data_IF_994490639988
#
_entry.id   IF_994490639988
#
_cell.length_a   1.000
_cell.length_b   1.000
_cell.length_c   1.000
_cell.angle_alpha   90.00
_cell.angle_beta   90.00
_cell.angle_gamma   90.00
#
_symmetry.space_group_name_H-M   'P 1'
#
loop_
_entity.id
_entity.type
_entity.pdbx_description
1 polymer ?
#
# COMPACT_ATOMS: atom_id res chain seq x y z
N UNK A 1 -16.81 6.53 -3.83
CA UNK A 1 -15.52 5.36 -3.80
C UNK A 1 -15.14 4.72 -5.14
N UNK A 2 -13.70 4.92 -5.66
CA UNK A 2 -13.00 4.04 -6.90
C UNK A 2 -13.08 3.27 -5.67
N UNK A 3 -13.47 1.73 -6.01
CA UNK A 3 -13.08 0.22 -5.47
C UNK A 3 -11.89 0.18 -5.69
N UNK A 4 -10.65 0.44 -6.72
CA UNK A 4 -8.99 0.59 -7.05
C UNK A 4 -8.69 1.04 -5.35
N UNK A 5 -9.35 2.58 -5.29
CA UNK A 5 -8.97 3.14 -4.10
C UNK A 5 -8.50 2.73 -2.84
N UNK A 6 -9.60 2.12 -2.71
CA UNK A 6 -9.70 0.83 -1.40
C UNK A 6 -8.95 -0.17 -1.39
N UNK A 7 -8.46 -0.78 -2.34
CA UNK A 7 -7.83 -1.78 -2.75
C UNK A 7 -6.40 -1.27 -2.27
N UNK A 8 -5.78 -0.30 -3.23
CA UNK A 8 -4.62 0.38 -2.97
C UNK A 8 -4.51 0.67 -1.49
N UNK A 9 -5.22 1.32 -0.94
CA UNK A 9 -5.26 1.62 0.69
C UNK A 9 -4.85 -0.04 1.68
N UNK A 10 -5.79 -0.70 1.29
CA UNK A 10 -5.87 -2.24 1.67
C UNK A 10 -4.65 -2.83 1.59
N UNK A 11 -4.06 -2.63 0.35
CA UNK A 11 -2.50 -3.19 0.14
C UNK A 11 -1.66 -2.57 0.73
N UNK A 12 -1.65 -1.09 1.06
CA UNK A 12 -1.08 -0.39 1.43
C UNK A 12 -0.77 -0.94 3.29
N UNK A 13 -1.88 -0.57 3.36
CA UNK A 13 -2.38 -1.11 5.06
C UNK A 13 -1.31 -2.62 5.43
N UNK A 14 -1.49 -3.42 4.39
CA UNK A 14 -1.36 -4.76 4.62
C UNK A 14 0.58 -4.62 4.51
N UNK A 15 1.08 -4.32 3.33
CA UNK A 15 2.14 -3.63 3.10
C UNK A 15 3.47 -2.99 4.47
N UNK A 16 2.33 -2.01 4.79
CA UNK A 16 3.06 -1.63 6.18
C UNK A 16 2.70 -2.05 7.45
N UNK A 17 2.14 -2.81 7.70
CA UNK A 17 1.97 -4.00 8.89
C UNK A 17 2.75 -4.94 8.49
N UNK A 18 2.98 -6.15 7.23
CA UNK A 18 3.75 -6.77 7.04
C UNK A 18 5.22 -6.28 7.06
N UNK A 19 5.45 -5.43 7.15
CA UNK A 19 7.00 -5.30 6.81
C UNK A 19 7.58 -5.23 5.65
N UNK A 20 6.52 -4.70 4.27
CA UNK A 20 6.96 -5.39 2.99
C UNK A 20 5.79 -6.93 2.85
N UNK A 21 6.63 -8.01 3.13
CA UNK A 21 5.77 -9.56 2.56
C UNK A 21 5.25 -10.53 3.42
N UNK A 22 5.65 -9.90 4.69
CA UNK A 22 5.59 -10.55 5.88
C UNK A 22 4.11 -10.70 6.76
N UNK A 23 3.87 -11.69 7.23
CA UNK A 23 2.28 -12.28 7.52
C UNK A 23 1.89 -11.48 8.39
N UNK A 24 0.61 -11.36 7.90
CA UNK A 24 -0.70 -10.26 8.58
C UNK A 24 -1.62 -10.33 9.38
N UNK A 25 -2.31 -10.98 10.43
CA UNK A 25 -2.91 -11.46 10.54
C UNK A 25 -4.63 -10.39 10.35
N UNK A 26 -5.47 -11.35 9.85
CA UNK A 26 -7.07 -10.48 9.20
C UNK A 26 -7.67 -9.81 9.85
N UNK A 27 -7.41 -9.79 11.42
CA UNK A 27 -8.12 -9.06 11.79
C UNK A 27 -7.22 -7.68 12.50
N UNK A 28 -6.64 -7.98 12.37
CA UNK A 28 -5.12 -6.39 12.63
C UNK A 28 -5.46 -5.87 10.96
N UNK A 29 -5.27 -6.29 10.20
CA UNK A 29 -5.62 -5.26 8.75
C UNK A 29 -7.03 -4.60 8.78
N UNK A 30 -8.06 -5.36 9.24
CA UNK A 30 -9.34 -5.10 9.27
C UNK A 30 -9.71 -3.58 10.71
N UNK A 31 -8.78 -3.73 11.47
CA UNK A 31 -9.02 -3.59 13.05
C UNK A 31 -9.40 -1.41 12.64
N UNK A 32 -8.88 -0.66 11.45
CA UNK A 32 -9.09 0.35 11.48
C UNK A 32 -10.31 0.41 10.44
N UNK A 33 -10.76 -0.18 9.91
CA UNK A 33 -11.96 -0.06 9.25
C UNK A 33 -13.26 -0.45 9.91
N UNK A 34 -13.56 0.66 11.45
CA UNK A 34 -15.03 0.82 12.21
C UNK A 34 -15.78 1.00 11.56
N UNK A 35 -17.42 0.30 11.86
CA UNK A 35 -18.37 0.49 11.26
C UNK A 35 -18.90 -0.90 10.68
N UNK A 36 -19.98 -1.17 10.17
CA UNK A 36 -20.40 -2.48 9.60
C UNK A 36 -20.35 -2.14 7.75
N UNK A 37 -20.76 -1.00 7.81
CA UNK A 37 -20.57 -1.00 5.94
C UNK A 37 -19.27 -0.31 5.30
N UNK A 38 -18.20 0.15 6.34
CA UNK A 38 -17.12 0.56 5.57
C UNK A 38 -16.47 -0.89 5.94
N UNK A 39 -16.31 -2.26 6.75
CA UNK A 39 -16.11 -3.13 7.40
C UNK A 39 -16.24 -4.06 5.83
N UNK A 40 -17.54 -4.33 5.45
CA UNK A 40 -18.04 -4.82 4.30
C UNK A 40 -17.44 -4.18 3.08
N UNK A 41 -17.63 -3.12 2.43
CA UNK A 41 -16.61 -2.31 1.34
C UNK A 41 -15.34 -3.01 1.81
N UNK A 42 -14.19 -3.16 2.42
CA UNK A 42 -13.05 -3.72 2.71
C UNK A 42 -12.80 -5.16 2.89
N UNK A 43 -13.83 -5.94 3.30
CA UNK A 43 -13.91 -7.38 2.94
C UNK A 43 -14.43 -7.84 1.64
N UNK A 44 -15.18 -7.12 0.69
CA UNK A 44 -15.09 -7.19 -0.34
C UNK A 44 -13.95 -7.21 -1.12
N UNK A 45 -13.07 -5.88 -1.24
CA UNK A 45 -11.70 -5.59 -1.78
C UNK A 45 -11.28 -6.74 -1.12
N UNK A 46 -11.06 -7.35 -0.08
CA UNK A 46 -10.27 -8.27 0.33
C UNK A 46 -10.58 -9.60 -0.30
N UNK A 47 -11.36 -9.74 -0.84
CA UNK A 47 -11.65 -11.38 -1.40
C UNK A 47 -11.53 -11.16 -2.90
N UNK A 48 -11.76 -10.00 -3.26
CA UNK A 48 -11.40 -9.53 -4.82
C UNK A 48 -10.31 -9.99 -5.05
N UNK A 49 -8.91 -9.30 -4.07
CA UNK A 49 -7.71 -8.76 -4.25
C UNK A 49 -6.88 -10.53 -3.77
N UNK A 50 -7.55 -11.33 -3.20
CA UNK A 50 -7.13 -12.66 -2.95
C UNK A 50 -7.92 -13.18 -4.24
N UNK A 51 -8.93 -13.49 -4.66
CA UNK A 51 -9.42 -14.30 -6.42
C UNK A 51 -8.52 -13.62 -7.09
N UNK A 52 -7.77 -12.48 -7.68
CA UNK A 52 -6.89 -12.11 -8.73
C UNK A 52 -5.83 -12.65 -7.97
N UNK A 53 -5.27 -13.08 -7.08
CA UNK A 53 -3.67 -13.96 -6.36
C UNK A 53 -3.24 -12.79 -6.60
N UNK A 54 -3.49 -11.15 -5.91
CA UNK A 54 -2.59 -10.24 -5.11
C UNK A 54 -2.17 -10.49 -3.60
N UNK A 55 -2.84 -11.01 -2.80
CA UNK A 55 -2.90 -11.23 -1.28
C UNK A 55 -3.01 -13.44 -1.43
N UNK A 56 -2.17 -13.59 -0.97
CA UNK A 56 -2.22 -15.09 -0.35
C UNK A 56 -2.80 -15.08 0.99
N UNK A 57 -3.90 -16.22 1.18
CA UNK A 57 -4.36 -16.43 2.70
C UNK A 57 -3.23 -17.86 3.22
N UNK A 58 -3.01 -17.46 4.39
CA UNK A 58 -2.28 -18.98 4.82
C UNK A 58 -2.84 -19.11 6.22
N UNK A 59 -3.24 -20.42 6.82
CA UNK A 59 -3.17 -20.50 8.54
C UNK A 59 -2.14 -21.23 9.02
N UNK A 60 -1.88 -20.05 9.73
CA UNK A 60 -0.51 -20.04 11.23
C UNK A 60 -1.53 -20.38 12.55
N UNK A 61 -1.23 -21.61 13.08
CA UNK A 61 -1.70 -22.33 14.07
C UNK A 61 -3.28 -21.93 14.11
N UNK A 62 -4.22 -22.28 12.94
CA UNK A 62 -5.88 -21.75 13.10
C UNK A 62 -6.15 -20.23 12.92
N UNK A 63 -5.35 -19.40 13.08
CA UNK A 63 -5.58 -18.22 12.41
C UNK A 63 -5.29 -17.77 11.10
N UNK A 64 -5.87 -16.90 10.63
CA UNK A 64 -5.96 -17.24 9.15
C UNK A 64 -4.99 -15.32 9.11
N UNK A 65 -3.84 -15.83 8.63
CA UNK A 65 -2.76 -14.36 8.04
C UNK A 65 -2.87 -14.43 6.57
N UNK A 66 -2.13 -12.78 6.28
CA UNK A 66 -2.62 -12.39 4.13
C UNK A 66 -0.79 -12.27 4.64
N UNK A 67 -0.63 -12.17 3.51
CA UNK A 67 0.61 -11.19 2.63
C UNK A 67 0.55 -11.17 1.43
N UNK A 68 1.25 -10.13 1.04
CA UNK A 68 1.45 -9.87 -0.28
C UNK A 68 2.24 -11.12 -1.26
N UNK A 69 1.46 -10.79 -2.36
CA UNK A 69 1.98 -11.42 -3.68
C UNK A 69 2.64 -10.57 -4.45
N UNK A 70 3.87 -11.00 -5.27
CA UNK A 70 4.66 -10.63 -6.18
C UNK A 70 3.39 -9.69 -6.79
N UNK A 71 2.38 -9.85 -7.29
CA UNK A 71 1.18 -9.80 -8.27
C UNK A 71 0.82 -8.52 -7.07
N UNK A 72 0.34 -8.77 -6.30
CA UNK A 72 0.03 -7.33 -4.86
C UNK A 72 1.08 -6.35 -5.13
N UNK A 73 2.31 -6.52 -4.89
CA UNK A 73 3.12 -5.87 -4.99
C UNK A 73 3.25 -4.50 -6.03
N UNK A 74 2.84 -5.43 -7.16
CA UNK A 74 3.25 -4.73 -8.37
C UNK A 74 1.97 -4.27 -8.47
N UNK A 75 0.62 -4.47 -8.33
CA UNK A 75 -0.47 -3.32 -8.22
C UNK A 75 -0.56 -2.27 -7.15
N UNK A 76 0.17 -2.71 -5.88
CA UNK A 76 0.66 -1.49 -5.28
C UNK A 76 1.61 -0.62 -5.37
N UNK A 77 2.61 -0.57 -6.21
CA UNK A 77 3.18 0.28 -7.09
C UNK A 77 2.83 1.05 -7.91
N UNK A 78 2.11 0.09 -9.07
CA UNK A 78 1.17 0.79 -9.71
C UNK A 78 0.19 2.12 -9.35
N UNK A 79 -0.21 1.26 -8.29
CA UNK A 79 -1.72 2.34 -7.97
C UNK A 79 -0.97 3.61 -7.09
N UNK A 80 0.36 3.21 -6.17
CA UNK A 80 0.38 4.23 -5.55
C UNK A 80 1.02 5.82 -6.64
N UNK A 81 1.73 5.43 -7.54
CA UNK A 81 2.09 5.89 -8.66
C UNK A 81 1.21 6.25 -9.36
N UNK A 82 -0.03 6.39 -9.31
CA UNK A 82 -1.03 6.87 -10.70
C UNK A 82 -1.50 8.58 -9.76
N UNK A 83 -2.04 9.16 -10.73
CA UNK A 83 -2.45 10.60 -10.55
C UNK A 83 -3.81 10.61 -10.03
N UNK A 84 -4.53 8.81 -10.39
CA UNK A 84 -5.67 8.70 -9.85
C UNK A 84 -5.68 8.35 -8.49
N UNK A 85 -4.70 7.89 -8.10
CA UNK A 85 -4.71 7.61 -6.15
C UNK A 85 -4.37 8.45 -5.69
N UNK A 86 -5.36 8.85 -4.53
CA UNK A 86 -5.70 9.63 -3.52
C UNK A 86 -5.93 8.95 -1.82
N UNK A 87 -5.45 9.85 -1.00
CA UNK A 87 -6.22 9.99 0.21
C UNK A 87 -7.52 10.50 0.33
N UNK A 88 -8.85 9.93 0.57
CA UNK A 88 -9.93 10.38 0.61
C UNK A 88 -10.40 10.73 2.24
N UNK A 89 -11.33 12.40 2.31
CA UNK A 89 -11.82 12.48 3.68
C UNK A 89 -10.89 13.75 4.01
N UNK A 90 -11.06 13.69 5.18
CA UNK A 90 -10.36 14.82 5.85
C UNK A 90 -9.28 14.46 6.50
N UNK A 91 -9.36 13.48 6.84
CA UNK A 91 -8.55 12.76 8.04
C UNK A 91 -7.73 11.35 7.43
N UNK A 92 -6.43 11.19 7.50
CA UNK A 92 -6.06 9.75 7.25
C UNK A 92 -5.46 9.40 8.26
N UNK A 93 -5.53 8.38 8.69
CA UNK A 93 -4.90 7.77 9.68
C UNK A 93 -3.42 8.17 9.76
N UNK A 94 -2.65 8.10 10.69
CA UNK A 94 -1.02 8.21 10.45
C UNK A 94 -0.02 6.89 10.42
N UNK A 95 -0.45 5.82 10.90
CA UNK A 95 0.01 4.91 10.52
C UNK A 95 -0.11 4.35 8.76
N UNK A 96 -1.31 4.78 8.02
CA UNK A 96 -1.08 4.63 7.06
C UNK A 96 0.07 5.45 5.87
N UNK A 97 -0.42 6.80 6.49
CA UNK A 97 0.72 7.85 5.58
C UNK A 97 1.95 7.57 5.76
N UNK A 98 2.28 6.84 7.18
CA UNK A 98 3.47 6.38 7.59
C UNK A 98 4.19 5.39 6.52
N UNK A 99 2.94 4.10 6.47
CA UNK A 99 3.48 3.00 5.18
C UNK A 99 3.88 3.82 4.19
N UNK A 100 2.88 4.18 3.73
CA UNK A 100 3.10 5.26 2.21
C UNK A 100 4.45 5.79 2.14
N UNK A 101 4.84 6.82 3.15
CA UNK A 101 6.54 7.32 3.11
C UNK A 101 7.71 6.06 3.47
N UNK A 102 7.48 5.17 3.98
CA UNK A 102 8.03 4.09 4.01
C UNK A 102 8.21 3.70 2.76
N UNK A 103 7.06 3.33 1.68
CA UNK A 103 7.24 2.43 0.75
C UNK A 103 7.83 3.65 -0.23
N UNK A 104 7.34 4.81 -0.52
CA UNK A 104 8.23 5.76 -1.01
C UNK A 104 9.40 5.54 -0.79
N UNK A 105 10.17 5.79 0.39
CA UNK A 105 11.17 5.70 0.80
C UNK A 105 12.33 4.57 0.29
N UNK A 106 11.87 3.39 0.28
CA UNK A 106 11.97 1.86 -0.16
C UNK A 106 12.32 1.85 -1.49
N UNK A 107 11.25 2.57 -2.43
CA UNK A 107 11.05 2.28 -4.02
C UNK A 107 11.73 3.72 -4.43
N UNK A 108 11.41 4.42 -4.37
CA UNK A 108 12.78 5.85 -4.42
C UNK A 108 14.15 5.77 -4.92
N UNK A 109 14.39 5.16 -4.17
CA UNK A 109 15.88 4.80 -3.76
C UNK A 109 16.28 4.70 -5.51
N UNK A 110 15.64 3.63 -6.31
CA UNK A 110 16.25 3.14 -7.60
C UNK A 110 15.81 4.40 -8.75
N UNK A 111 15.73 5.38 -8.25
CA UNK A 111 15.92 6.93 -9.37
C UNK A 111 16.57 7.49 -9.01
N UNK A 112 17.62 7.89 -7.52
CA UNK A 112 18.24 8.57 -7.20
C UNK A 112 19.79 8.16 -7.60
N UNK A 113 19.61 7.99 -9.53
CA UNK A 113 21.00 8.01 -10.25
C UNK A 113 20.29 9.32 -11.31
N UNK A 114 19.71 9.84 -11.00
CA UNK A 114 19.17 11.23 -11.87
C UNK A 114 20.54 12.05 -11.67
N UNK A 115 21.34 12.43 -12.18
CA UNK A 115 22.54 12.84 -12.45
C UNK A 115 22.38 14.28 -11.38
N UNK A 116 23.57 15.30 -11.42
CA UNK A 116 23.26 17.18 -11.50
C UNK A 116 22.73 17.15 -10.39
N UNK A 117 23.04 17.44 -9.15
CA UNK A 117 22.99 18.37 -8.47
C UNK A 117 23.99 19.42 -9.26
N UNK A 118 22.94 20.72 -9.73
CA UNK A 118 23.71 21.96 -9.96
C UNK A 118 24.22 22.03 -11.24
N UNK A 119 23.72 23.36 -12.58
CA UNK A 119 24.37 23.43 -13.29
C UNK A 119 25.29 24.33 -13.02
N UNK A 120 26.38 24.19 -13.18
CA UNK A 120 27.65 25.24 -12.73
C UNK A 120 27.62 26.44 -13.80
N UNK A 121 26.72 27.33 -13.27
CA UNK A 121 27.07 28.87 -13.89
C UNK A 121 28.73 29.31 -13.86
N UNK A 122 29.07 28.93 -13.72
CA UNK A 122 30.29 29.78 -14.03
C UNK A 122 30.31 31.06 -15.48
N UNK A 123 30.00 32.25 -15.44
CA UNK A 123 30.51 33.49 -16.37
C UNK A 123 31.82 33.45 -15.61
N UNK A 124 32.81 33.26 -16.96
CA UNK A 124 34.18 34.12 -16.90
C UNK A 124 33.96 34.84 -18.04
N UNK A 125 33.27 36.33 -18.44
CA UNK A 125 33.98 37.11 -19.43
C UNK A 125 34.63 38.02 -18.92
#
# INVERSE_FOLDING_TARGET
MSTVNNEIRLLLNLWGLGNGQGLVKRSELLRPYKGKEKKAVYEVSLNDLAERGAIALTMDKKVPKLSLTDAGLQQLATGLLSADFGFEGQLVGSRLANAALRWFRQYQGVAVNAEAIAPKISTDE
#
